data_IF_006726717777
#
_entry.id   IF_006726717777
#
_cell.length_a   1.000
_cell.length_b   1.000
_cell.length_c   1.000
_cell.angle_alpha   90.00
_cell.angle_beta   90.00
_cell.angle_gamma   90.00
#
_symmetry.space_group_name_H-M   'P 1'
#
loop_
_entity.id
_entity.type
_entity.pdbx_description
1 polymer ?
#
# COMPACT_ATOMS: atom_id res chain seq x y z
N UNK A 1 5.49 -51.77 -30.21
CA UNK A 1 4.66 -50.38 -30.09
C UNK A 1 5.86 -49.36 -28.95
N UNK A 2 6.03 -48.15 -29.09
CA UNK A 2 6.47 -47.68 -28.31
C UNK A 2 5.74 -46.35 -27.86
N UNK A 3 5.71 -46.45 -26.51
CA UNK A 3 4.29 -45.34 -26.15
C UNK A 3 5.75 -44.15 -25.78
N UNK A 4 5.74 -43.64 -26.63
CA UNK A 4 6.35 -42.28 -26.20
C UNK A 4 5.40 -41.22 -25.76
N UNK A 5 5.54 -41.21 -24.05
CA UNK A 5 5.50 -40.94 -23.08
C UNK A 5 6.03 -39.31 -23.25
N UNK A 6 5.60 -38.26 -23.98
CA UNK A 6 6.18 -36.99 -23.74
C UNK A 6 5.77 -36.77 -22.82
N UNK A 7 6.26 -37.00 -20.80
CA UNK A 7 6.50 -36.17 -20.22
C UNK A 7 6.24 -34.75 -20.06
N UNK A 8 5.34 -34.17 -20.32
CA UNK A 8 5.02 -32.79 -20.39
C UNK A 8 5.60 -32.36 -18.99
N UNK A 9 6.61 -32.12 -19.17
CA UNK A 9 7.04 -31.55 -17.40
C UNK A 9 6.12 -30.42 -17.38
N UNK A 10 5.02 -29.81 -16.29
CA UNK A 10 4.63 -28.87 -16.20
C UNK A 10 6.09 -27.93 -15.93
N UNK A 11 6.82 -27.43 -16.40
CA UNK A 11 7.12 -26.48 -16.45
C UNK A 11 6.43 -25.28 -15.68
N UNK A 12 6.19 -25.09 -14.34
CA UNK A 12 5.57 -24.20 -13.46
C UNK A 12 6.58 -22.82 -13.85
N UNK A 13 5.85 -22.06 -14.61
CA UNK A 13 5.72 -21.04 -15.32
C UNK A 13 6.49 -20.12 -14.09
N UNK A 14 7.69 -20.13 -13.59
CA UNK A 14 8.05 -19.27 -12.64
C UNK A 14 8.33 -17.71 -13.82
N UNK A 15 7.21 -16.54 -13.91
CA UNK A 15 7.56 -15.57 -14.80
C UNK A 15 8.40 -14.62 -14.14
N UNK A 16 9.09 -15.04 -15.09
CA UNK A 16 10.81 -13.39 -14.37
C UNK A 16 10.02 -12.17 -13.79
N UNK A 17 10.08 -11.57 -13.28
CA UNK A 17 9.98 -9.81 -13.28
C UNK A 17 8.38 -9.91 -12.28
N UNK A 18 7.79 -11.34 -11.89
CA UNK A 18 6.80 -11.39 -10.80
C UNK A 18 7.19 -10.61 -9.47
N UNK A 19 7.67 -9.36 -9.27
CA UNK A 19 7.64 -8.68 -7.98
C UNK A 19 6.45 -9.45 -7.35
N UNK A 20 6.78 -10.25 -5.90
CA UNK A 20 5.87 -11.10 -5.43
C UNK A 20 4.91 -9.55 -4.82
N UNK A 21 3.89 -9.42 -4.55
CA UNK A 21 3.39 -7.99 -4.13
C UNK A 21 3.03 -7.76 -2.42
N UNK A 22 3.72 -7.13 -1.82
CA UNK A 22 3.72 -7.09 -0.42
C UNK A 22 2.07 -7.36 0.41
N UNK A 23 2.29 -8.43 1.27
CA UNK A 23 1.38 -8.77 2.00
C UNK A 23 0.57 -7.93 3.01
N UNK A 24 -0.32 -7.99 3.07
CA UNK A 24 -1.41 -6.99 4.13
C UNK A 24 -0.67 -7.17 5.44
N UNK A 25 0.02 -7.99 5.92
CA UNK A 25 0.58 -8.16 6.94
C UNK A 25 1.56 -7.43 7.05
N UNK A 26 2.43 -7.57 6.10
CA UNK A 26 3.78 -6.87 6.00
C UNK A 26 3.88 -5.00 6.24
N UNK A 27 2.45 -4.59 5.36
CA UNK A 27 2.54 -3.24 5.33
C UNK A 27 1.60 -3.12 6.68
N UNK A 28 0.42 -3.59 7.51
CA UNK A 28 0.25 -2.96 8.34
C UNK A 28 1.42 -3.35 9.43
N UNK A 29 2.45 -4.30 9.33
CA UNK A 29 3.71 -3.98 10.60
C UNK A 29 4.53 -2.98 9.76
N UNK A 30 4.69 -2.50 8.37
CA UNK A 30 5.26 -0.89 8.09
C UNK A 30 4.93 0.11 8.75
N UNK A 31 3.48 0.13 8.91
CA UNK A 31 2.56 1.12 9.06
C UNK A 31 2.75 1.21 10.41
N UNK A 32 2.55 0.15 11.45
CA UNK A 32 2.86 0.27 12.86
C UNK A 32 4.01 0.86 13.29
N UNK A 33 5.04 0.21 12.68
CA UNK A 33 6.61 0.38 12.80
C UNK A 33 6.96 2.43 12.50
N UNK A 34 6.48 2.72 11.45
CA UNK A 34 5.97 3.87 11.07
C UNK A 34 5.58 4.99 11.33
N UNK A 35 4.56 4.54 12.24
CA UNK A 35 3.83 5.26 13.28
C UNK A 35 2.30 5.80 12.68
N UNK A 36 1.84 5.66 12.19
CA UNK A 36 1.09 5.55 11.22
C UNK A 36 -0.35 5.80 11.88
N UNK A 37 -0.04 4.57 13.01
CA UNK A 37 -1.44 3.78 14.03
C UNK A 37 -1.44 5.22 14.78
N UNK A 38 -0.55 6.09 14.92
CA UNK A 38 -0.58 7.20 15.82
C UNK A 38 -1.76 8.07 15.75
N UNK A 39 -2.35 8.02 14.47
CA UNK A 39 -3.13 8.94 14.06
C UNK A 39 -4.31 9.03 13.03
N UNK A 40 -3.91 7.51 12.79
CA UNK A 40 -5.13 6.76 11.60
C UNK A 40 -5.21 5.53 12.59
N UNK A 41 -7.18 5.89 12.15
CA UNK A 41 -6.80 4.28 12.40
C UNK A 41 -7.88 3.26 11.33
N UNK A 42 -8.02 1.78 11.63
CA UNK A 42 -8.38 1.53 10.06
C UNK A 42 -9.46 1.99 9.58
N UNK A 43 -10.48 1.70 10.36
CA UNK A 43 -11.80 2.51 9.76
C UNK A 43 -12.17 3.71 10.38
N UNK A 44 -11.97 4.13 11.67
CA UNK A 44 -12.62 5.52 11.79
C UNK A 44 -11.37 6.37 11.84
N UNK A 45 -11.79 8.05 12.03
CA UNK A 45 -10.90 8.97 12.32
C UNK A 45 -10.33 8.87 13.83
N UNK A 46 -9.00 9.15 13.72
CA UNK A 46 -8.30 9.44 14.69
C UNK A 46 -8.54 10.91 15.17
N UNK A 47 -6.79 11.06 14.94
CA UNK A 47 -6.10 12.32 14.36
C UNK A 47 -6.61 12.77 12.83
N UNK A 48 -6.04 11.58 12.04
CA UNK A 48 -6.29 11.61 10.73
C UNK A 48 -7.32 10.51 10.67
N UNK A 49 -7.45 10.77 9.05
CA UNK A 49 -8.72 9.85 8.82
C UNK A 49 -8.51 8.47 8.63
N UNK A 50 -9.68 7.67 9.03
CA UNK A 50 -9.35 6.31 8.84
C UNK A 50 -8.95 5.77 7.55
N UNK A 51 -8.21 4.62 7.20
CA UNK A 51 -8.05 4.11 6.15
C UNK A 51 -8.77 4.01 5.20
N UNK A 52 -9.93 3.31 5.74
CA UNK A 52 -11.32 2.91 4.96
C UNK A 52 -11.56 4.16 4.41
N UNK A 53 -11.77 5.10 5.40
CA UNK A 53 -12.37 6.47 4.79
C UNK A 53 -11.22 7.00 3.38
N UNK A 54 -10.14 7.15 3.48
CA UNK A 54 -8.72 7.39 2.78
C UNK A 54 -9.37 6.52 1.25
N UNK A 55 -9.67 4.84 1.84
CA UNK A 55 -9.83 4.28 0.30
C UNK A 55 -11.16 5.04 -0.42
N UNK A 56 -12.19 5.34 -0.11
CA UNK A 56 -13.43 5.25 -0.18
C UNK A 56 -13.37 7.13 -0.89
N UNK A 57 -12.62 7.72 -0.10
CA UNK A 57 -12.57 9.19 -1.07
C UNK A 57 -11.76 9.02 -2.03
N UNK A 58 -10.75 8.46 -2.53
CA UNK A 58 -9.77 7.93 -3.80
C UNK A 58 -10.26 7.29 -4.60
N UNK A 59 -11.57 6.31 -4.50
CA UNK A 59 -12.00 4.82 -5.28
C UNK A 59 -12.30 5.84 -6.38
N UNK A 60 -11.30 4.84 -7.51
CA UNK A 60 -11.32 5.44 -8.68
C UNK A 60 -10.37 6.59 -9.52
N UNK A 61 -9.38 6.59 -8.44
CA UNK A 61 -8.41 7.76 -8.99
C UNK A 61 -7.04 6.79 -9.11
N UNK A 62 -7.27 7.09 -10.10
CA UNK A 62 -5.51 6.44 -10.64
C UNK A 62 -4.02 6.91 -10.50
N UNK A 63 -4.56 8.23 -10.04
CA UNK A 63 -3.23 9.45 -9.77
C UNK A 63 -3.18 8.94 -7.96
N UNK A 64 -4.09 8.36 -7.63
CA UNK A 64 -4.01 8.71 -5.37
C UNK A 64 -3.01 7.89 -5.54
N UNK A 65 -2.27 6.68 -5.58
CA UNK A 65 -0.75 6.49 -5.18
C UNK A 65 0.00 7.12 -4.92
N UNK A 66 0.17 7.84 -6.26
CA UNK A 66 1.16 8.30 -6.52
C UNK A 66 1.27 9.56 -5.35
N UNK A 67 -0.22 10.28 -5.62
CA UNK A 67 0.03 11.39 -4.51
C UNK A 67 -0.15 11.36 -3.42
N UNK A 68 -0.40 10.26 -2.68
CA UNK A 68 -0.40 9.25 -1.27
C UNK A 68 0.73 9.12 -1.11
N UNK A 69 1.42 8.40 -1.76
CA UNK A 69 3.03 7.88 -1.53
C UNK A 69 3.82 10.02 -1.14
N UNK A 70 3.41 10.67 -2.18
CA UNK A 70 4.25 11.23 -1.93
C UNK A 70 4.21 12.30 -0.26
N UNK A 71 2.37 12.96 -0.32
CA UNK A 71 2.37 12.85 0.74
C UNK A 71 2.59 12.40 2.18
N UNK A 72 2.86 11.04 2.04
CA UNK A 72 3.35 10.34 3.42
C UNK A 72 4.70 10.42 3.80
N UNK A 73 5.09 10.52 2.34
CA UNK A 73 7.11 11.30 2.53
C UNK A 73 7.10 12.83 2.63
N UNK A 74 6.14 13.50 2.33
CA UNK A 74 6.16 14.89 2.24
C UNK A 74 5.69 15.50 3.19
N UNK A 75 4.51 14.97 4.01
CA UNK A 75 3.24 15.22 4.77
C UNK A 75 2.46 16.53 4.07
N UNK A 76 1.72 17.00 4.80
CA UNK A 76 0.40 17.72 4.12
C UNK A 76 -0.33 18.48 5.18
N UNK A 77 -1.21 18.81 4.71
CA UNK A 77 -2.24 19.80 5.39
C UNK A 77 -3.71 20.18 4.94
N UNK A 78 -4.66 19.96 5.43
CA UNK A 78 -5.94 20.67 4.33
C UNK A 78 -6.82 19.83 3.76
N UNK A 79 -6.22 18.68 3.24
CA UNK A 79 -7.30 17.86 2.22
C UNK A 79 -7.97 17.00 3.48
N UNK A 80 -7.84 17.08 4.95
CA UNK A 80 -9.01 16.38 5.58
C UNK A 80 -8.52 16.97 6.87
N UNK A 81 -8.40 18.33 6.83
CA UNK A 81 -8.94 19.46 8.46
C UNK A 81 -7.37 20.17 8.06
N UNK A 82 -7.30 20.55 9.43
CA UNK A 82 -6.49 21.71 9.65
C UNK A 82 -5.03 20.90 10.35
N UNK A 83 -5.16 19.93 10.80
CA UNK A 83 -4.33 19.42 11.57
C UNK A 83 -3.32 18.50 10.37
N UNK A 84 -1.42 18.75 10.58
CA UNK A 84 -0.69 18.64 9.41
C UNK A 84 -0.92 17.05 9.58
N UNK A 85 0.02 16.33 8.53
CA UNK A 85 0.21 14.79 8.27
C UNK A 85 1.65 15.47 8.81
N UNK A 86 2.50 15.05 9.27
CA UNK A 86 3.76 15.63 9.67
C UNK A 86 4.60 14.25 8.41
N UNK A 87 5.98 14.63 8.08
CA UNK A 87 6.47 13.92 7.06
C UNK A 87 7.43 12.32 7.49
N UNK A 88 7.00 11.53 6.73
CA UNK A 88 7.93 10.46 7.24
C UNK A 88 9.36 10.09 5.82
N UNK A 89 10.16 11.13 5.80
CA UNK A 89 11.21 11.40 5.07
C UNK A 89 12.09 10.27 5.35
N UNK A 90 12.03 9.47 6.50
CA UNK A 90 13.02 8.29 6.41
C UNK A 90 12.23 6.81 5.68
N UNK A 91 10.64 7.44 5.01
CA UNK A 91 10.29 6.30 4.12
C UNK A 91 10.71 6.31 2.74
N UNK A 92 11.63 4.98 1.92
CA UNK A 92 11.70 4.95 0.41
C UNK A 92 10.45 5.38 -0.09
N UNK A 93 10.78 5.68 -1.19
CA UNK A 93 9.82 6.11 -2.64
C UNK A 93 8.95 4.31 -2.66
N UNK A 94 9.25 3.25 -2.71
CA UNK A 94 8.59 2.17 -2.95
C UNK A 94 8.01 1.74 -1.49
N UNK A 95 8.68 2.15 -0.63
CA UNK A 95 7.92 1.42 0.59
C UNK A 95 6.59 2.25 0.91
N UNK A 96 6.78 3.51 0.79
CA UNK A 96 5.42 4.95 0.65
C UNK A 96 4.79 4.22 -0.42
N UNK A 97 5.07 3.69 -1.30
CA UNK A 97 4.11 3.33 -2.39
C UNK A 97 2.79 2.70 -2.35
N UNK A 98 3.98 1.55 -1.80
CA UNK A 98 3.26 0.21 -1.34
C UNK A 98 2.37 0.78 -0.23
N UNK A 99 2.70 1.60 1.00
CA UNK A 99 1.75 1.96 2.00
C UNK A 99 0.71 2.90 1.44
N UNK A 100 0.70 3.51 0.44
CA UNK A 100 -0.38 4.39 -0.48
C UNK A 100 -1.40 3.39 -0.87
N UNK A 101 -0.57 2.06 -1.64
CA UNK A 101 -1.90 1.14 -2.60
C UNK A 101 -2.29 0.33 -1.08
N UNK A 102 -1.46 -0.05 -0.03
CA UNK A 102 -2.49 -0.79 0.97
C UNK A 102 -3.51 0.12 1.30
N UNK A 103 -3.38 1.40 1.77
CA UNK A 103 -4.26 2.11 2.18
C UNK A 103 -5.19 2.33 1.30
N UNK A 104 -5.42 2.60 -0.02
CA UNK A 104 -6.44 2.92 -1.23
C UNK A 104 -7.10 1.62 -1.08
N UNK A 105 -6.75 0.49 -0.30
CA UNK A 105 -7.22 -1.24 -0.53
C UNK A 105 -8.34 -1.01 0.46
N UNK A 106 -8.17 -0.59 1.87
CA UNK A 106 -8.71 -0.11 2.94
C UNK A 106 -7.94 -0.21 4.47
N UNK A 107 -6.81 -0.65 3.66
CA UNK A 107 -6.24 -1.18 4.89
C UNK A 107 -5.82 -2.42 4.95
#
# INVERSE_FOLDING_TARGET
>A
MKKEWMALAAVGAILPGAALAATAAEMQALADKSGCFSCHGMQSKLVGPGFAEVAARYKGDSQAAASLAKKIREGGKGAWGRIPMPPHGNLGEDDARKLAEWVLGGG
#
